data_IF_567995533505
#
_entry.id   IF_567995533505
#
_cell.length_a   1.000
_cell.length_b   1.000
_cell.length_c   1.000
_cell.angle_alpha   90.00
_cell.angle_beta   90.00
_cell.angle_gamma   90.00
#
_symmetry.space_group_name_H-M   'P 1'
#
loop_
_entity.id
_entity.type
_entity.pdbx_description
1 polymer ?
#
# COMPACT_ATOMS: atom_id res chain seq x y z
N UNK A 1 -12.45 -21.44 -49.98
CA UNK A 1 -11.27 -20.80 -50.02
C UNK A 1 -10.72 -20.92 -48.77
N UNK A 2 -9.64 -21.30 -47.60
CA UNK A 2 -9.20 -21.40 -46.44
C UNK A 2 -7.91 -20.71 -46.01
N UNK A 3 -8.36 -19.84 -45.85
CA UNK A 3 -6.73 -19.26 -45.02
C UNK A 3 -6.15 -19.72 -44.29
N UNK A 4 -4.81 -20.32 -44.53
CA UNK A 4 -3.75 -20.65 -43.60
C UNK A 4 -3.31 -19.86 -43.26
N UNK A 5 -3.13 -19.78 -41.74
CA UNK A 5 -2.71 -18.95 -40.78
C UNK A 5 -1.56 -19.97 -40.34
N UNK A 6 -0.16 -19.40 -40.69
CA UNK A 6 1.11 -19.68 -40.19
C UNK A 6 1.44 -18.96 -38.95
N UNK A 7 1.63 -19.53 -37.29
CA UNK A 7 1.92 -19.15 -36.45
C UNK A 7 3.30 -19.76 -36.31
N UNK A 8 4.20 -18.61 -36.42
CA UNK A 8 6.13 -18.91 -35.88
C UNK A 8 6.23 -18.37 -34.81
N UNK A 9 6.48 -19.68 -33.59
CA UNK A 9 6.76 -19.03 -32.80
C UNK A 9 8.11 -19.13 -32.45
N UNK A 10 8.91 -18.32 -32.02
CA UNK A 10 10.61 -18.22 -31.55
C UNK A 10 10.57 -17.46 -30.52
N UNK A 11 11.37 -18.67 -30.18
CA UNK A 11 11.43 -19.05 -28.29
C UNK A 11 12.78 -17.88 -28.42
N UNK A 12 12.94 -16.69 -27.58
CA UNK A 12 13.54 -15.38 -26.98
C UNK A 12 12.82 -14.29 -27.43
N UNK A 13 11.89 -13.62 -26.73
CA UNK A 13 11.90 -12.41 -26.88
C UNK A 13 11.67 -11.36 -28.05
N UNK A 14 10.99 -11.93 -29.07
CA UNK A 14 11.09 -11.00 -30.27
C UNK A 14 9.48 -11.61 -30.41
N UNK A 15 8.91 -9.69 -31.01
CA UNK A 15 7.36 -9.23 -30.86
C UNK A 15 6.83 -10.52 -32.03
N UNK A 16 6.07 -11.32 -32.46
CA UNK A 16 5.16 -11.99 -33.20
C UNK A 16 4.91 -10.85 -34.80
N UNK A 17 5.61 -10.88 -35.71
CA UNK A 17 5.43 -10.54 -36.62
C UNK A 17 4.64 -11.05 -37.50
N UNK A 18 3.74 -10.71 -37.75
CA UNK A 18 2.41 -11.43 -38.59
C UNK A 18 2.73 -11.01 -39.95
N UNK A 19 3.17 -11.59 -41.07
CA UNK A 19 3.15 -11.41 -42.79
C UNK A 19 2.22 -11.89 -43.28
N UNK A 20 1.29 -11.02 -43.56
CA UNK A 20 0.32 -11.49 -44.67
C UNK A 20 1.24 -11.15 -45.79
N UNK A 21 0.54 -12.39 -46.45
CA UNK A 21 0.73 -12.46 -48.05
C UNK A 21 -0.39 -12.48 -48.60
N UNK A 22 -0.70 -11.01 -49.86
CA UNK A 22 -1.68 -10.59 -50.51
C UNK A 22 -1.63 -11.46 -51.81
N UNK A 23 -2.70 -12.04 -51.96
CA UNK A 23 -2.92 -13.17 -53.41
C UNK A 23 -3.75 -12.22 -54.43
N UNK A 24 -3.31 -11.53 -54.89
CA UNK A 24 -3.58 -10.70 -56.15
C UNK A 24 -4.99 -11.24 -56.98
N UNK A 25 -6.08 -10.64 -56.62
CA UNK A 25 -7.48 -10.41 -57.36
C UNK A 25 -7.78 -8.96 -58.05
N UNK A 26 -8.50 -9.21 -59.11
CA UNK A 26 -8.12 -8.05 -59.95
C UNK A 26 -9.56 -7.19 -59.43
N UNK A 27 -9.04 -5.98 -59.28
CA UNK A 27 -9.78 -4.46 -60.09
C UNK A 27 -11.31 -4.43 -59.83
N UNK A 28 -12.16 -3.88 -58.93
CA UNK A 28 -13.27 -3.41 -58.89
C UNK A 28 -13.14 -1.85 -58.55
N UNK A 29 -12.95 -0.48 -58.92
CA UNK A 29 -12.85 0.72 -58.40
C UNK A 29 -13.97 1.25 -57.79
N UNK A 30 -13.53 0.92 -56.37
CA UNK A 30 -14.45 2.35 -55.13
C UNK A 30 -13.36 2.87 -54.80
N UNK A 31 -14.06 4.45 -54.46
CA UNK A 31 -12.64 4.94 -54.25
C UNK A 31 -12.92 5.02 -52.62
N UNK A 32 -10.79 5.57 -52.73
CA UNK A 32 -9.90 5.35 -51.70
C UNK A 32 -10.56 6.50 -50.63
N UNK A 33 -11.14 5.85 -49.38
CA UNK A 33 -11.10 6.35 -48.10
C UNK A 33 -9.98 6.29 -48.12
N UNK A 34 -9.19 7.81 -47.59
CA UNK A 34 -8.09 7.71 -47.19
C UNK A 34 -7.30 7.56 -45.65
N UNK A 35 -7.71 6.22 -45.26
CA UNK A 35 -7.02 6.02 -43.62
C UNK A 35 -6.19 6.60 -43.69
N UNK A 36 -6.25 7.34 -42.76
CA UNK A 36 -4.94 7.72 -41.77
C UNK A 36 -3.94 6.98 -41.00
N UNK A 37 -2.64 6.78 -41.02
CA UNK A 37 -1.57 6.33 -40.62
C UNK A 37 -2.15 5.74 -39.23
N UNK A 38 -3.08 4.79 -38.82
CA UNK A 38 -2.51 4.27 -37.33
C UNK A 38 -1.43 4.40 -36.98
N UNK A 39 -1.07 5.03 -36.24
CA UNK A 39 0.09 4.87 -35.13
C UNK A 39 0.50 3.97 -34.51
N UNK A 40 0.97 3.10 -35.04
CA UNK A 40 0.64 1.52 -34.03
C UNK A 40 1.72 2.12 -32.73
N UNK A 41 1.25 2.62 -31.60
CA UNK A 41 2.32 2.67 -30.63
C UNK A 41 2.40 1.74 -30.13
N UNK A 42 3.61 1.31 -30.21
CA UNK A 42 4.44 0.14 -29.95
C UNK A 42 4.90 0.51 -28.07
N UNK A 43 4.00 0.33 -28.02
CA UNK A 43 4.16 -0.34 -26.38
C UNK A 43 5.07 -0.93 -25.89
N UNK A 44 6.24 -0.23 -25.75
CA UNK A 44 7.61 -0.77 -25.04
C UNK A 44 7.15 -1.40 -23.53
N UNK A 45 6.67 -2.93 -23.92
CA UNK A 45 6.57 -3.30 -22.32
C UNK A 45 8.14 -3.64 -21.88
N UNK A 46 8.23 -2.63 -21.19
CA UNK A 46 9.62 -2.41 -19.90
C UNK A 46 8.67 -3.24 -19.43
N UNK A 47 9.66 -4.56 -18.55
CA UNK A 47 9.22 -5.15 -17.93
C UNK A 47 9.33 -4.66 -16.60
N UNK A 48 9.00 -3.92 -15.97
CA UNK A 48 9.22 -3.08 -14.72
C UNK A 48 9.08 -3.93 -13.80
N UNK A 49 10.27 -4.88 -12.97
CA UNK A 49 9.86 -5.88 -12.26
C UNK A 49 9.62 -5.44 -10.96
N UNK A 50 9.34 -3.90 -10.41
CA UNK A 50 8.91 -3.07 -9.24
C UNK A 50 8.28 -2.24 -9.95
N UNK A 51 6.69 -2.05 -9.39
CA UNK A 51 5.95 -1.09 -9.38
C UNK A 51 5.95 -0.36 -8.14
N UNK A 52 5.57 0.90 -7.90
CA UNK A 52 5.59 1.98 -7.05
C UNK A 52 4.07 2.10 -6.94
N UNK A 53 3.35 2.18 -6.18
CA UNK A 53 1.89 2.81 -6.15
C UNK A 53 1.70 3.51 -4.83
N UNK A 54 1.25 5.43 -5.16
CA UNK A 54 1.19 5.81 -3.77
C UNK A 54 -0.39 5.52 -3.28
N UNK A 55 -0.64 4.84 -1.65
CA UNK A 55 -1.92 5.12 -1.45
C UNK A 55 -2.24 5.92 -0.34
N UNK A 56 -2.78 6.89 -0.48
CA UNK A 56 -3.63 7.49 0.94
C UNK A 56 -4.27 6.92 1.73
N UNK A 57 -4.09 6.49 3.02
CA UNK A 57 -5.27 6.57 4.17
C UNK A 57 -5.62 7.36 4.97
N UNK A 58 -7.12 7.02 5.57
CA UNK A 58 -7.76 7.23 6.70
C UNK A 58 -8.00 6.30 7.58
N UNK A 59 -7.65 6.34 9.15
CA UNK A 59 -8.08 5.31 10.11
C UNK A 59 -8.38 6.29 11.26
N UNK A 60 -9.40 5.31 11.56
CA UNK A 60 -10.38 5.12 12.90
C UNK A 60 -9.86 3.96 13.68
N UNK A 61 -10.18 4.55 15.21
CA UNK A 61 -10.62 3.17 16.26
C UNK A 61 -10.14 3.32 18.07
N UNK A 62 -9.94 2.56 17.87
CA UNK A 62 -9.58 2.51 19.99
C UNK A 62 -8.21 2.82 19.78
N UNK A 63 -7.64 3.51 20.63
CA UNK A 63 -6.24 3.68 21.09
C UNK A 63 -6.48 3.54 22.73
N UNK A 64 -5.38 2.59 23.25
CA UNK A 64 -5.56 2.69 24.67
C UNK A 64 -3.80 2.78 25.48
N UNK A 65 -3.32 2.86 26.64
CA UNK A 65 -2.15 2.72 27.11
C UNK A 65 -2.69 1.24 27.66
N UNK A 66 -1.38 0.43 27.46
CA UNK A 66 -1.28 -0.70 28.54
C UNK A 66 0.11 -0.68 29.50
N UNK A 67 -0.17 -0.82 30.64
CA UNK A 67 0.20 -0.70 31.80
C UNK A 67 0.25 -1.77 32.79
N UNK A 68 1.28 -2.34 33.59
CA UNK A 68 1.38 -3.07 34.50
C UNK A 68 0.20 -3.17 35.77
N UNK A 69 0.14 -1.82 36.20
CA UNK A 69 -0.27 -1.26 37.19
C UNK A 69 -1.70 -0.52 37.34
N UNK A 70 -2.19 -0.13 36.09
CA UNK A 70 -3.04 0.65 35.55
C UNK A 70 -3.79 0.28 34.52
N UNK A 71 -5.15 0.22 34.60
CA UNK A 71 -6.25 -0.14 33.14
C UNK A 71 -6.51 1.30 32.90
N UNK A 72 -6.03 2.05 31.86
CA UNK A 72 -6.66 2.95 31.64
C UNK A 72 -7.83 3.34 31.03
N UNK A 73 -8.69 3.98 30.93
CA UNK A 73 -9.85 4.00 30.05
C UNK A 73 -9.50 3.76 28.51
N UNK A 74 -9.99 3.17 27.50
CA UNK A 74 -9.87 3.21 25.91
C UNK A 74 -9.81 4.44 25.54
N UNK A 75 -10.11 5.22 24.31
CA UNK A 75 -10.04 6.42 23.82
C UNK A 75 -10.69 6.22 22.04
N UNK A 76 -10.79 7.02 21.54
CA UNK A 76 -11.39 6.85 20.10
C UNK A 76 -10.03 7.56 19.11
N UNK A 77 -9.06 7.01 18.59
CA UNK A 77 -8.26 7.36 17.94
C UNK A 77 -8.28 7.74 16.26
N UNK A 78 -7.64 8.47 15.53
CA UNK A 78 -7.85 8.32 13.97
C UNK A 78 -6.20 8.84 13.58
N UNK A 79 -6.80 8.86 12.44
CA UNK A 79 -5.52 9.35 11.65
C UNK A 79 -5.26 9.78 10.07
N UNK A 80 -4.13 9.80 9.40
CA UNK A 80 -4.22 9.83 8.17
C UNK A 80 -2.43 9.65 7.42
N UNK A 81 -2.46 8.55 6.80
CA UNK A 81 -1.12 8.17 6.18
C UNK A 81 -1.47 8.56 4.81
N UNK A 82 0.11 8.86 4.03
CA UNK A 82 0.65 8.61 2.89
C UNK A 82 1.55 7.89 2.83
N UNK A 83 1.30 6.76 2.01
CA UNK A 83 2.23 5.63 1.94
C UNK A 83 2.85 5.01 0.38
N UNK A 84 4.12 4.62 -0.02
CA UNK A 84 4.55 4.74 -1.04
C UNK A 84 4.23 2.74 -0.84
N UNK A 85 4.10 2.37 -1.69
CA UNK A 85 4.32 0.58 -1.69
C UNK A 85 4.85 0.30 -3.14
N UNK A 86 6.11 -0.36 -3.11
CA UNK A 86 7.25 -1.29 -3.80
C UNK A 86 6.71 -2.49 -3.83
N UNK A 87 6.39 -2.86 -4.34
CA UNK A 87 5.89 -3.80 -5.48
C UNK A 87 6.22 -4.35 -6.74
N UNK A 88 6.86 -6.03 -6.24
CA UNK A 88 7.19 -6.57 -6.88
C UNK A 88 6.35 -7.40 -8.49
N UNK A 89 6.63 -6.67 -9.03
CA UNK A 89 5.51 -7.39 -9.88
C UNK A 89 5.84 -8.42 -10.46
N UNK A 90 6.96 -9.70 -10.57
CA UNK A 90 7.50 -10.69 -10.84
C UNK A 90 8.41 -11.03 -9.72
N UNK A 91 8.80 -12.49 -10.02
CA UNK A 91 9.37 -12.92 -8.75
C UNK A 91 11.04 -12.73 -9.37
N UNK A 92 12.20 -11.88 -8.03
CA UNK A 92 12.98 -11.67 -7.85
C UNK A 92 13.74 -12.43 -6.96
N UNK A 93 14.52 -13.04 -7.46
CA UNK A 93 15.65 -13.88 -6.54
C UNK A 93 14.90 -14.99 -5.59
N UNK A 94 14.54 -14.38 -4.28
CA UNK A 94 13.83 -14.91 -3.18
C UNK A 94 12.44 -14.47 -2.99
N UNK A 95 12.47 -13.06 -3.48
CA UNK A 95 10.92 -12.74 -3.78
C UNK A 95 10.16 -12.65 -4.27
N UNK A 96 9.36 -13.10 -3.60
CA UNK A 96 7.46 -14.42 -4.72
C UNK A 96 7.29 -12.60 -5.37
N UNK A 97 6.36 -13.26 -6.67
CA UNK A 97 5.40 -11.98 -6.86
C UNK A 97 4.53 -11.94 -5.87
N UNK A 98 4.17 -10.83 -6.32
CA UNK A 98 3.00 -9.95 -5.23
C UNK A 98 3.48 -9.27 -4.27
N UNK A 99 4.69 -9.45 -3.68
CA UNK A 99 5.40 -9.17 -2.22
C UNK A 99 5.45 -7.83 -2.53
N UNK A 100 5.46 -7.12 -1.08
CA UNK A 100 5.58 -5.94 -1.92
C UNK A 100 6.11 -4.79 -0.61
N UNK A 101 6.48 -4.04 0.21
CA UNK A 101 7.39 -3.00 1.02
C UNK A 101 6.11 -1.68 0.76
N UNK A 102 6.07 -1.11 1.93
CA UNK A 102 5.21 0.12 2.18
C UNK A 102 6.22 0.48 3.30
N UNK A 103 6.49 2.00 3.13
CA UNK A 103 6.76 3.20 3.71
C UNK A 103 5.58 4.17 3.62
N UNK A 104 5.52 4.73 4.88
CA UNK A 104 4.41 5.66 5.10
C UNK A 104 4.65 6.98 5.79
N UNK A 105 3.98 7.87 5.74
CA UNK A 105 3.96 9.20 6.74
C UNK A 105 3.06 9.77 7.30
N UNK A 106 2.58 9.87 8.49
CA UNK A 106 1.34 10.44 8.62
C UNK A 106 0.88 11.18 9.91
N UNK A 107 0.18 11.42 10.40
CA UNK A 107 -0.37 12.15 11.71
C UNK A 107 -1.59 11.34 11.90
N UNK A 108 -1.30 11.09 13.53
CA UNK A 108 -2.08 10.18 14.16
C UNK A 108 -2.65 10.72 15.70
N UNK A 109 -3.61 10.38 16.00
CA UNK A 109 -3.92 10.99 17.49
C UNK A 109 -4.09 9.60 17.77
N UNK A 110 -4.14 9.37 18.86
CA UNK A 110 -3.92 8.50 19.84
C UNK A 110 -3.75 8.80 21.49
N UNK A 111 -3.90 7.85 21.95
CA UNK A 111 -3.98 7.89 23.94
C UNK A 111 -5.11 7.05 24.20
N UNK A 112 -5.37 7.63 25.39
CA UNK A 112 -6.26 6.78 26.49
C UNK A 112 -6.84 8.14 27.14
N UNK A 113 -8.41 7.83 27.48
CA UNK A 113 -9.42 8.77 28.58
C UNK A 113 -9.08 10.04 28.06
N UNK A 114 -8.60 11.11 29.28
CA UNK A 114 -8.26 12.55 29.47
C UNK A 114 -7.07 13.21 28.26
N UNK A 115 -6.21 11.86 27.95
CA UNK A 115 -4.88 12.47 27.57
C UNK A 115 -4.52 11.81 26.21
N UNK A 116 -5.20 12.37 25.07
CA UNK A 116 -4.64 12.43 23.53
C UNK A 116 -3.56 12.91 23.41
N UNK A 117 -3.24 12.08 22.99
CA UNK A 117 -1.48 12.49 22.41
C UNK A 117 -1.45 12.48 20.34
N UNK A 118 -0.86 13.90 20.02
CA UNK A 118 -0.80 14.01 18.47
C UNK A 118 0.83 13.42 18.10
N UNK A 119 0.61 12.70 17.44
CA UNK A 119 1.73 11.97 16.62
C UNK A 119 1.89 12.69 15.09
N UNK A 120 3.34 12.77 14.97
CA UNK A 120 3.55 12.48 13.12
C UNK A 120 4.33 11.35 13.12
N UNK A 121 3.78 10.50 12.55
CA UNK A 121 3.93 8.89 12.61
C UNK A 121 5.04 8.86 11.22
N UNK A 122 5.67 8.08 11.29
CA UNK A 122 6.41 7.14 9.94
C UNK A 122 6.35 5.71 10.18
N UNK A 123 6.07 5.41 9.41
CA UNK A 123 5.97 3.45 9.20
C UNK A 123 6.75 2.84 8.00
N UNK A 124 7.18 1.77 8.20
CA UNK A 124 7.92 0.99 7.51
C UNK A 124 7.11 -0.53 7.65
N UNK A 125 6.52 -1.03 6.62
CA UNK A 125 6.94 -2.42 6.36
C UNK A 125 7.01 -3.22 5.75
N UNK A 126 8.30 -3.93 5.82
CA UNK A 126 9.50 -4.66 5.12
C UNK A 126 8.83 -5.67 4.94
N UNK A 127 7.63 -6.55 4.86
CA UNK A 127 7.10 -7.75 4.99
C UNK A 127 5.47 -7.41 4.52
N UNK A 128 4.91 -7.44 3.41
CA UNK A 128 3.65 -7.17 2.84
C UNK A 128 3.17 -8.06 1.84
N UNK A 129 2.22 -8.81 1.87
CA UNK A 129 1.78 -9.64 0.39
C UNK A 129 0.51 -9.08 0.21
N UNK A 130 0.74 -9.47 -1.30
CA UNK A 130 -1.17 -9.60 -2.38
C UNK A 130 -1.47 -10.13 -2.54
N UNK A 131 -2.75 -11.10 -2.27
CA UNK A 131 -3.19 -12.13 -3.00
C UNK A 131 -4.91 -12.30 -3.48
N UNK A 132 -4.83 -12.20 -4.99
CA UNK A 132 -6.07 -11.91 -5.26
C UNK A 132 -6.56 -13.16 -5.79
N UNK A 133 -8.28 -12.77 -5.22
CA UNK A 133 -9.70 -13.65 -4.97
C UNK A 133 -10.04 -13.06 -6.04
N UNK A 134 -10.51 -13.50 -7.90
CA UNK A 134 -11.37 -12.75 -8.82
C UNK A 134 -11.22 -11.39 -8.24
N UNK A 135 -11.89 -10.77 -8.28
CA UNK A 135 -12.09 -8.62 -8.39
C UNK A 135 -11.41 -8.56 -6.93
N UNK A 136 -11.07 -9.77 -6.22
CA UNK A 136 -10.81 -8.73 -4.76
C UNK A 136 -9.29 -8.94 -4.38
N UNK A 137 -8.29 -7.99 -3.93
CA UNK A 137 -7.41 -7.98 -3.37
C UNK A 137 -6.92 -8.42 -2.26
N UNK A 138 -6.58 -9.62 -1.48
CA UNK A 138 -6.38 -9.90 0.06
C UNK A 138 -5.06 -9.10 0.21
N UNK A 139 -4.92 -8.48 1.32
CA UNK A 139 -3.80 -7.00 1.74
C UNK A 139 -3.00 -7.97 3.25
N UNK A 140 -2.28 -8.25 3.21
CA UNK A 140 -1.41 -8.37 4.75
C UNK A 140 -0.27 -7.49 4.81
N UNK A 141 0.58 -6.73 5.78
CA UNK A 141 1.74 -6.81 6.26
C UNK A 141 2.03 -6.52 7.61
N UNK A 142 3.25 -6.85 7.94
CA UNK A 142 3.98 -6.01 9.03
C UNK A 142 5.25 -5.60 8.90
N UNK A 143 5.36 -4.97 10.13
CA UNK A 143 6.20 -3.67 9.97
C UNK A 143 6.33 -2.68 11.31
N UNK A 144 6.95 -2.15 11.66
CA UNK A 144 7.16 -1.35 12.29
C UNK A 144 6.85 0.38 12.48
N UNK A 145 6.57 1.02 13.63
CA UNK A 145 6.52 2.43 13.53
C UNK A 145 7.24 3.46 14.57
N UNK A 146 7.36 4.84 14.09
CA UNK A 146 8.09 5.44 15.21
C UNK A 146 6.89 7.15 15.08
N UNK A 147 6.63 7.04 16.21
CA UNK A 147 5.83 7.90 16.32
C UNK A 147 6.34 9.16 17.02
N UNK A 148 6.27 10.39 16.66
CA UNK A 148 6.90 12.03 17.15
C UNK A 148 5.74 12.46 17.85
N UNK A 149 5.46 12.59 19.19
CA UNK A 149 4.67 13.72 20.31
C UNK A 149 5.22 14.63 19.95
N UNK A 150 4.11 15.83 19.89
CA UNK A 150 4.09 17.24 19.61
C UNK A 150 3.17 17.69 21.02
N UNK A 151 2.53 17.12 21.57
CA UNK A 151 1.74 17.45 22.15
C UNK A 151 2.16 17.09 23.68
N UNK A 152 2.49 18.38 24.61
CA UNK A 152 2.46 18.89 26.18
C UNK A 152 1.51 18.34 26.93
N UNK A 153 0.80 17.02 27.65
CA UNK A 153 0.19 17.12 28.49
C UNK A 153 0.83 17.38 29.94
N UNK A 154 0.93 18.91 30.96
CA UNK A 154 1.27 18.60 31.82
C UNK A 154 -0.26 18.56 33.09
N UNK A 155 -0.34 17.18 33.41
CA UNK A 155 -0.58 17.18 34.94
C UNK A 155 -0.48 17.36 35.96
N UNK A 156 -0.50 17.68 37.54
CA UNK A 156 -0.39 18.11 38.05
C UNK A 156 0.87 16.92 38.96
N UNK A 157 0.69 15.62 38.12
CA UNK A 157 1.42 14.56 39.02
C UNK A 157 1.94 13.25 38.12
N UNK A 158 1.93 14.23 36.65
CA UNK A 158 2.42 13.50 35.35
C UNK A 158 2.94 14.05 34.29
N UNK A 159 4.30 14.04 33.95
CA UNK A 159 4.77 14.86 32.59
C UNK A 159 4.99 13.79 31.60
N UNK A 160 4.23 14.13 30.24
CA UNK A 160 4.40 12.88 29.21
C UNK A 160 5.35 14.04 28.32
N UNK A 161 6.94 13.27 28.71
CA UNK A 161 8.08 14.16 28.37
C UNK A 161 9.01 13.11 27.10
N UNK A 162 8.00 12.04 26.69
CA UNK A 162 8.80 11.14 25.92
C UNK A 162 8.05 11.57 24.53
N UNK A 163 8.70 12.21 23.88
CA UNK A 163 8.34 13.22 22.52
C UNK A 163 8.49 11.74 21.43
N UNK A 164 8.96 10.53 21.63
CA UNK A 164 9.16 9.22 20.60
C UNK A 164 8.51 7.72 20.96
N UNK A 165 7.78 7.35 20.42
CA UNK A 165 6.83 6.25 20.41
C UNK A 165 7.59 5.74 19.18
N UNK A 166 7.95 4.18 19.73
CA UNK A 166 8.38 2.84 18.97
C UNK A 166 7.62 1.62 19.10
N UNK A 167 7.33 1.48 18.02
CA UNK A 167 6.40 0.04 18.34
C UNK A 167 6.33 -0.66 16.49
N UNK A 168 5.48 -1.88 17.30
CA UNK A 168 5.15 -3.23 16.17
C UNK A 168 4.00 -2.77 15.34
N UNK A 169 3.72 -3.28 13.84
CA UNK A 169 2.54 -2.78 13.51
C UNK A 169 2.09 -4.28 12.42
N UNK A 170 0.77 -4.76 12.28
CA UNK A 170 0.37 -5.46 11.38
C UNK A 170 -1.06 -4.87 11.22
N UNK A 171 -1.36 -4.82 9.78
CA UNK A 171 -2.61 -4.97 9.23
C UNK A 171 -3.33 -6.45 8.21
N UNK A 172 -4.03 -6.09 8.03
CA UNK A 172 -4.93 -7.01 7.04
C UNK A 172 -5.96 -6.17 6.19
N UNK A 173 -6.11 -7.09 5.40
CA UNK A 173 -7.77 -5.58 4.82
C UNK A 173 -7.83 -6.37 3.49
N UNK A 174 -8.67 -5.83 2.89
CA UNK A 174 -9.14 -6.32 1.49
C UNK A 174 -9.58 -4.92 0.64
N UNK A 175 -8.98 -4.93 -0.83
CA UNK A 175 -8.94 -4.28 -1.95
C UNK A 175 -9.79 -4.33 -2.64
N UNK A 176 -10.76 -3.73 -3.78
CA UNK A 176 -11.58 -3.81 -4.73
C UNK A 176 -11.15 -2.64 -5.78
N UNK A 177 -10.92 -2.84 -6.84
CA UNK A 177 -10.48 -1.91 -7.57
C UNK A 177 -9.24 -0.87 -7.16
N UNK A 178 -9.55 -0.39 -6.40
CA UNK A 178 -8.72 1.15 -6.06
C UNK A 178 -9.08 1.27 -4.19
N UNK A 179 -9.73 1.02 -3.44
CA UNK A 179 -10.61 1.38 -2.63
C UNK A 179 -10.30 -0.25 -1.43
N UNK A 180 -9.29 0.45 -0.33
CA UNK A 180 -8.90 -0.48 0.20
C UNK A 180 -9.67 -0.64 1.56
N UNK A 181 -9.91 -1.36 2.53
CA UNK A 181 -10.13 -1.50 3.23
C UNK A 181 -9.72 -2.47 4.69
N UNK A 182 -9.45 -1.89 5.58
CA UNK A 182 -8.51 -3.07 7.05
C UNK A 182 -8.13 -2.73 8.07
N UNK A 183 -8.16 -3.39 8.82
CA UNK A 183 -7.91 -3.39 9.99
C UNK A 183 -6.30 -3.78 10.71
N UNK A 184 -6.23 -2.72 11.12
CA UNK A 184 -4.93 -2.77 11.86
C UNK A 184 -4.41 -2.48 13.34
N UNK A 185 -3.44 -3.09 13.91
CA UNK A 185 -2.97 -3.03 15.14
C UNK A 185 -1.31 -2.75 15.69
N UNK A 186 -1.40 -1.60 16.26
CA UNK A 186 -0.53 -1.18 16.81
C UNK A 186 0.24 -1.24 17.96
N UNK A 187 1.51 -1.73 18.54
CA UNK A 187 1.68 -1.89 19.64
C UNK A 187 3.33 -1.12 19.93
N UNK A 188 2.79 -0.29 20.63
CA UNK A 188 4.17 0.57 21.27
C UNK A 188 4.90 0.37 22.31
N UNK A 189 6.30 -0.19 21.48
CA UNK A 189 7.17 -0.91 22.94
C UNK A 189 8.05 0.03 23.57
N UNK A 190 8.02 1.29 23.71
CA UNK A 190 8.50 2.70 24.32
C UNK A 190 7.70 3.24 25.29
N UNK A 191 8.14 3.15 26.18
CA UNK A 191 7.37 3.84 27.19
C UNK A 191 7.21 5.71 26.90
N UNK A 192 6.27 5.96 26.58
CA UNK A 192 5.34 7.26 27.06
C UNK A 192 4.91 7.92 27.74
N UNK A 193 5.29 7.94 28.73
CA UNK A 193 5.32 8.46 30.04
C UNK A 193 6.84 8.91 30.91
N UNK A 194 7.02 9.85 31.27
CA UNK A 194 8.51 9.39 32.22
C UNK A 194 8.23 9.86 33.29
N UNK A 195 7.04 9.20 34.04
CA UNK A 195 6.90 8.58 35.14
C UNK A 195 7.33 7.68 35.62
N UNK A 196 7.40 7.08 36.91
CA UNK A 196 7.49 5.85 37.09
C UNK A 196 6.18 4.27 36.48
N UNK A 197 5.41 4.99 35.94
CA UNK A 197 4.74 4.24 35.33
C UNK A 197 5.13 3.43 33.58
N UNK A 198 5.33 2.28 33.81
CA UNK A 198 5.53 2.61 32.11
C UNK A 198 4.06 1.82 31.19
N UNK A 199 3.36 2.97 30.41
CA UNK A 199 2.90 3.21 29.81
C UNK A 199 3.22 2.94 28.15
N UNK A 200 2.36 2.28 27.37
CA UNK A 200 2.82 1.82 25.79
C UNK A 200 1.51 1.69 25.44
N UNK A 201 1.51 2.41 24.50
CA UNK A 201 0.44 2.61 23.10
C UNK A 201 -0.06 1.24 22.81
N UNK A 202 -1.32 1.12 22.52
CA UNK A 202 -2.50 -0.08 21.50
C UNK A 202 -3.35 0.41 20.98
N UNK A 203 -2.95 -0.28 19.84
CA UNK A 203 -4.03 0.71 19.04
C UNK A 203 -4.63 -0.64 18.04
N UNK A 204 -5.87 -0.48 17.70
CA UNK A 204 -6.92 -0.93 16.84
C UNK A 204 -7.68 -0.21 16.38
N UNK A 205 -6.87 -0.07 14.53
CA UNK A 205 -7.85 0.60 13.99
C UNK A 205 -8.75 0.27 12.62
N UNK A 206 -9.46 0.42 11.82
CA UNK A 206 -10.23 0.39 10.77
C UNK A 206 -9.71 1.63 9.68
N UNK A 207 -8.86 0.78 8.73
CA UNK A 207 -8.44 1.47 7.36
C UNK A 207 -8.87 1.67 6.47
N UNK A 208 -9.13 2.89 5.78
CA UNK A 208 -10.15 3.48 4.50
C UNK A 208 -8.80 3.42 3.42
N UNK A 209 -8.50 3.02 2.27
CA UNK A 209 -7.22 3.54 1.78
C UNK A 209 -8.18 3.85 -0.19
N UNK A 210 -7.05 4.64 -0.72
CA UNK A 210 -7.53 4.52 -1.79
C UNK A 210 -5.61 4.95 -2.96
N UNK A 211 -5.76 3.98 -3.93
CA UNK A 211 -4.51 3.84 -4.68
C UNK A 211 -4.98 5.09 -5.19
N UNK A 212 -3.66 5.66 -5.33
CA UNK A 212 -4.06 6.78 -6.93
C UNK A 212 -3.88 7.13 -7.77
N UNK A 213 -1.89 5.78 -8.20
CA UNK A 213 -1.85 5.88 -8.79
C UNK A 213 -0.46 4.91 -8.86
N UNK A 214 -0.25 3.98 -10.20
CA UNK A 214 0.93 3.28 -10.20
C UNK A 214 1.73 3.83 -11.01
N UNK A 215 3.23 4.40 -10.52
CA UNK A 215 4.00 5.16 -10.97
C UNK A 215 5.48 4.23 -11.65
N UNK A 216 5.05 4.20 -12.86
CA UNK A 216 5.65 3.63 -13.58
C UNK A 216 7.24 3.74 -14.00
#
# INVERSE_FOLDING_TARGET
SSKYIRKIEIKENIPIVTEYQEESNPITSEPEETETPKTIYNESTKNDYIGIDFVPSIYGGFTNFVSNNVSPKGNIGFGIDFAFQFIANQPISFIPKDYYMEASLGYSLKGSGAFPLHYITMKLSPIGYRYMISDFMLLGKIGAYTGYTFSTIETQSHSFDTNIDIGILCEIGVEYERIGVGFSYERGLTNVCNSKLKLNNQCVFLNLSYRLFNLK
#
